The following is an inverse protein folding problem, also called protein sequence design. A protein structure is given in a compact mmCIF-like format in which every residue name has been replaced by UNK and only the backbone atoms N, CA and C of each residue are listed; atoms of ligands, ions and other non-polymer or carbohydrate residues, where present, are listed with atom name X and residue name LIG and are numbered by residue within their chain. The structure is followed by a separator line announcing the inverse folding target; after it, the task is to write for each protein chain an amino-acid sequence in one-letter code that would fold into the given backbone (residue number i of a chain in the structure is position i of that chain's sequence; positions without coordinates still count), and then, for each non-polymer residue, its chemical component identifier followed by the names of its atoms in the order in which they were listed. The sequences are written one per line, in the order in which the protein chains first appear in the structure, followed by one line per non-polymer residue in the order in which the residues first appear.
data_IF_331854044928
#
_entry.id   IF_331854044928
#
_cell.length_a   1.000
_cell.length_b   1.000
_cell.length_c   1.000
_cell.angle_alpha   90.00
_cell.angle_beta   90.00
_cell.angle_gamma   90.00
#
_symmetry.space_group_name_H-M   'P 1'
#
loop_
_entity.id
_entity.type
_entity.pdbx_description
1 polymer ?
#
# COMPACT_ATOMS: atom_id res chain seq x y z
N UNK A 1 9.80 -7.33 -30.71
CA UNK A 1 8.79 -6.61 -29.19
C UNK A 1 8.32 -7.29 -28.46
N UNK A 2 8.64 -7.19 -27.29
CA UNK A 2 7.84 -7.77 -26.04
C UNK A 2 6.44 -7.77 -26.11
N UNK A 3 6.01 -8.98 -26.39
CA UNK A 3 4.69 -8.75 -25.98
C UNK A 3 4.71 -8.87 -24.29
N UNK A 4 4.41 -8.05 -23.38
CA UNK A 4 4.35 -7.88 -22.40
C UNK A 4 2.68 -8.13 -22.10
N UNK A 5 2.15 -9.01 -22.12
CA UNK A 5 0.70 -9.34 -21.62
C UNK A 5 0.52 -8.95 -20.21
N UNK A 6 -0.14 -7.57 -20.40
CA UNK A 6 -0.12 -6.82 -18.60
C UNK A 6 -1.01 -7.40 -17.90
N UNK A 7 -0.37 -7.99 -16.84
CA UNK A 7 -1.34 -8.86 -16.32
C UNK A 7 -2.10 -8.16 -14.81
N UNK A 8 -2.74 -8.40 -14.50
CA UNK A 8 -3.44 -7.43 -13.55
C UNK A 8 -3.03 -7.95 -12.25
N UNK A 9 -2.59 -7.12 -11.51
CA UNK A 9 -1.93 -7.05 -9.72
C UNK A 9 -3.30 -7.06 -8.96
N UNK A 10 -3.91 -5.88 -8.86
CA UNK A 10 -4.92 -5.71 -7.38
C UNK A 10 -5.58 -4.40 -8.53
N UNK A 11 -6.34 -3.97 -7.80
CA UNK A 11 -7.58 -2.82 -7.66
C UNK A 11 -6.63 -1.72 -7.44
N UNK A 12 -6.59 -0.17 -7.76
CA UNK A 12 -5.97 0.85 -7.16
C UNK A 12 -6.80 1.38 -5.69
N UNK A 13 -6.68 1.49 -4.47
CA UNK A 13 -7.41 1.53 -3.47
C UNK A 13 -8.22 3.04 -3.23
N UNK A 14 -7.81 4.16 -4.37
CA UNK A 14 -8.34 5.54 -4.85
C UNK A 14 -9.32 5.50 -5.76
N UNK A 15 -9.62 4.68 -7.06
CA UNK A 15 -10.27 4.62 -7.76
C UNK A 15 -10.67 3.41 -8.89
N UNK A 16 -11.42 3.06 -10.03
CA UNK A 16 -11.43 2.03 -9.89
C UNK A 16 -10.81 1.22 -11.33
N UNK A 17 -9.55 1.90 -11.46
CA UNK A 17 -8.61 1.38 -12.52
C UNK A 17 -7.73 0.41 -11.97
N UNK A 18 -7.48 -0.30 -12.81
CA UNK A 18 -6.49 -1.91 -12.04
C UNK A 18 -4.71 -1.40 -12.51
N UNK A 19 -4.05 -1.61 -11.43
CA UNK A 19 -3.23 -1.84 -11.18
C UNK A 19 -2.57 -3.41 -11.95
N UNK A 20 -1.41 -3.14 -13.32
CA UNK A 20 -0.69 -4.19 -14.43
C UNK A 20 0.52 -4.18 -13.27
N UNK A 21 0.93 -5.93 -13.26
CA UNK A 21 2.45 -6.14 -12.93
C UNK A 21 3.56 -5.20 -13.86
N UNK A 22 4.52 -4.85 -13.28
CA UNK A 22 5.45 -3.60 -13.73
C UNK A 22 4.94 -2.01 -13.91
N UNK A 23 3.93 -1.90 -13.19
CA UNK A 23 3.16 -0.60 -12.63
C UNK A 23 4.04 0.40 -11.49
N UNK A 24 4.90 1.22 -11.76
CA UNK A 24 5.17 2.24 -10.52
C UNK A 24 4.23 2.06 -9.26
N UNK A 25 3.93 2.28 -8.35
CA UNK A 25 2.94 2.18 -7.61
C UNK A 25 3.75 2.75 -5.99
N UNK A 26 2.50 3.28 -5.15
CA UNK A 26 3.02 3.50 -3.88
C UNK A 26 2.10 2.23 -2.69
N UNK A 27 2.54 1.94 -2.16
CA UNK A 27 1.33 1.16 -1.22
C UNK A 27 2.47 1.29 0.48
N UNK A 28 0.74 1.24 1.31
CA UNK A 28 0.91 1.73 2.75
C UNK A 28 0.71 0.00 3.55
N UNK A 29 1.94 -0.48 4.02
CA UNK A 29 1.66 -1.58 5.32
C UNK A 29 1.93 -0.98 6.62
N UNK A 30 1.24 -1.46 7.17
CA UNK A 30 1.71 -1.08 8.39
C UNK A 30 2.03 -2.62 9.56
N UNK A 31 3.54 -2.35 10.12
CA UNK A 31 3.82 -3.47 11.01
C UNK A 31 3.60 -3.37 12.61
N UNK A 32 2.99 -4.28 13.18
CA UNK A 32 2.89 -3.78 14.59
C UNK A 32 3.97 -4.78 15.29
N UNK A 33 4.86 -4.15 16.20
CA UNK A 33 6.31 -4.31 16.76
C UNK A 33 6.07 -4.34 18.19
N UNK A 34 7.08 -5.36 18.69
CA UNK A 34 7.14 -5.18 20.60
C UNK A 34 8.63 -4.48 20.28
N UNK A 35 8.88 -3.66 21.00
CA UNK A 35 10.14 -2.68 21.21
C UNK A 35 10.87 -4.12 22.74
N UNK A 36 11.97 -4.51 22.44
CA UNK A 36 12.73 -5.19 23.37
C UNK A 36 14.04 -4.50 23.39
N UNK A 37 14.62 -4.52 24.61
CA UNK A 37 15.77 -2.98 24.88
C UNK A 37 16.53 -2.77 24.04
N UNK A 38 17.13 -3.42 23.19
CA UNK A 38 18.22 -3.40 22.05
C UNK A 38 17.73 -4.01 20.47
N UNK A 39 16.31 -4.52 20.28
CA UNK A 39 15.93 -4.41 18.97
C UNK A 39 14.15 -4.74 19.29
N UNK A 40 13.60 -4.57 17.83
CA UNK A 40 12.37 -4.45 17.56
C UNK A 40 12.27 -5.40 16.81
N UNK A 41 11.17 -6.36 17.51
CA UNK A 41 10.66 -7.73 17.09
C UNK A 41 9.03 -7.58 16.46
N UNK A 42 9.30 -7.85 14.85
CA UNK A 42 8.04 -7.90 14.95
C UNK A 42 7.14 -8.78 14.59
N UNK A 43 5.69 -8.53 15.71
CA UNK A 43 4.81 -9.42 15.94
C UNK A 43 4.01 -9.79 14.36
N UNK A 44 3.66 -8.76 13.83
CA UNK A 44 2.52 -8.87 12.50
C UNK A 44 3.01 -8.15 11.40
N UNK A 45 2.71 -7.95 10.30
CA UNK A 45 2.31 -7.00 9.44
C UNK A 45 1.60 -6.83 8.18
N UNK A 46 0.43 -6.65 7.83
CA UNK A 46 -0.81 -6.41 6.80
C UNK A 46 -0.14 -5.16 6.03
N UNK A 47 -0.69 -5.44 4.78
CA UNK A 47 -0.82 -4.04 3.81
C UNK A 47 -1.73 -3.61 3.77
N UNK A 48 -2.10 -2.59 3.64
CA UNK A 48 -3.60 -1.44 4.14
C UNK A 48 -4.25 -1.34 2.73
N UNK A 49 -2.84 -1.01 1.43
CA UNK A 49 -3.84 -0.77 0.41
C UNK A 49 -2.34 -0.65 -0.69
N UNK A 50 -3.06 -0.73 -2.07
CA UNK A 50 -1.63 -0.40 -3.42
C UNK A 50 -2.24 1.03 -3.99
N UNK A 51 -1.74 2.04 -3.90
CA UNK A 51 -2.23 3.50 -4.92
C UNK A 51 -1.71 3.56 -6.83
N UNK A 52 -1.99 3.75 -7.31
CA UNK A 52 -1.44 4.17 -8.47
C UNK A 52 -1.09 6.20 -8.13
N UNK A 53 0.29 6.66 -8.80
CA UNK A 53 0.95 7.62 -8.46
C UNK A 53 0.18 9.02 -8.01
N UNK A 54 -1.04 9.08 -8.86
CA UNK A 54 -1.79 10.02 -8.61
C UNK A 54 -3.42 9.89 -7.34
N UNK A 55 -3.41 8.95 -7.52
CA UNK A 55 -4.24 9.10 -5.79
C UNK A 55 -3.62 8.79 -4.69
N UNK A 56 -2.56 8.39 -4.56
CA UNK A 56 -1.77 8.42 -4.13
C UNK A 56 -1.05 10.02 -3.19
N UNK A 57 -0.69 10.54 -4.15
CA UNK A 57 -1.29 12.15 -3.71
C UNK A 57 -1.79 12.82 -3.70
N UNK A 58 -3.27 12.35 -4.11
CA UNK A 58 -4.38 13.22 -3.33
C UNK A 58 -4.44 12.27 -2.28
N UNK A 59 -4.57 11.47 -2.05
CA UNK A 59 -5.05 10.71 -0.64
C UNK A 59 -3.94 11.52 0.62
N UNK A 60 -2.07 11.64 -0.35
CA UNK A 60 -1.21 12.66 1.05
C UNK A 60 -1.74 13.62 1.47
N UNK A 61 -2.99 14.52 0.51
CA UNK A 61 -2.85 15.89 0.19
C UNK A 61 -4.08 16.08 1.27
N UNK A 62 -5.05 15.24 1.23
CA UNK A 62 -6.32 15.43 2.13
C UNK A 62 -5.80 15.40 3.54
N UNK A 63 -4.15 15.32 3.90
CA UNK A 63 -3.66 15.19 5.39
C UNK A 63 -4.44 13.99 5.95
N UNK A 64 -4.93 12.87 5.30
CA UNK A 64 -5.30 11.54 5.89
C UNK A 64 -4.47 10.44 6.31
N UNK A 65 -3.37 11.21 7.11
CA UNK A 65 -2.33 10.08 7.73
C UNK A 65 -3.06 9.45 9.10
N UNK A 66 -4.59 9.85 9.07
CA UNK A 66 -4.96 8.65 9.91
C UNK A 66 -6.12 7.60 9.04
N UNK A 67 -4.68 6.83 8.16
CA UNK A 67 -5.78 5.60 7.88
C UNK A 67 -6.07 5.19 9.30
N UNK A 68 -7.70 4.54 9.75
CA UNK A 68 -8.48 4.44 10.57
C UNK A 68 -8.10 2.85 10.82
N UNK A 69 -7.03 2.41 11.35
CA UNK A 69 -7.58 0.74 11.08
C UNK A 69 -8.20 0.56 12.40
N UNK A 70 -9.47 0.27 12.49
CA UNK A 70 -10.20 -0.48 13.17
C UNK A 70 -9.85 -1.84 13.27
N UNK A 71 -8.94 -2.07 14.07
CA UNK A 71 -8.50 -3.38 14.08
C UNK A 71 -9.46 -4.33 15.08
N UNK A 72 -9.78 -5.44 15.04
CA UNK A 72 -11.09 -6.46 15.68
C UNK A 72 -10.28 -6.61 16.91
#
# INVERSE_FOLDING_TARGET
MANSTEQYFCDCFGCERPINTGENVHSISYTYEKIESNFIVPEFGEALGTWCNDCFVKMKAKGECKLSLDHF
#
